data_IF_867139017828
#
_entry.id   IF_867139017828
#
_cell.length_a   1.000
_cell.length_b   1.000
_cell.length_c   1.000
_cell.angle_alpha   90.00
_cell.angle_beta   90.00
_cell.angle_gamma   90.00
#
_symmetry.space_group_name_H-M   'P 1'
#
loop_
_entity.id
_entity.type
_entity.pdbx_description
1 polymer ?
#
# COMPACT_ATOMS: atom_id res chain seq x y z
N UNK A 1 -39.37 -4.13 -12.18
CA UNK A 1 -39.48 -3.38 -13.18
C UNK A 1 -38.00 -3.17 -13.52
N UNK A 2 -37.02 -2.33 -13.11
CA UNK A 2 -35.89 -1.71 -13.22
C UNK A 2 -35.27 -3.26 -13.80
N UNK A 3 -35.05 -4.23 -12.91
CA UNK A 3 -33.79 -5.52 -13.25
C UNK A 3 -34.54 -6.01 -14.59
N UNK A 4 -35.90 -5.89 -14.87
CA UNK A 4 -36.49 -6.42 -15.99
C UNK A 4 -36.55 -5.71 -17.13
N UNK A 5 -35.82 -3.85 -17.24
CA UNK A 5 -35.82 -3.34 -18.14
C UNK A 5 -34.71 -3.26 -18.41
N UNK A 6 -33.38 -3.37 -17.40
CA UNK A 6 -32.01 -4.05 -17.83
C UNK A 6 -31.48 -5.43 -18.04
N UNK A 7 -32.64 -6.28 -18.08
CA UNK A 7 -32.48 -7.78 -18.53
C UNK A 7 -32.87 -7.66 -20.46
N UNK A 8 -33.63 -6.78 -20.60
CA UNK A 8 -34.39 -6.57 -21.84
C UNK A 8 -33.58 -5.64 -22.72
N UNK A 9 -32.79 -4.76 -21.98
CA UNK A 9 -31.94 -3.86 -22.88
C UNK A 9 -30.58 -4.25 -23.12
N UNK A 10 -30.36 -5.14 -23.89
CA UNK A 10 -28.71 -5.18 -24.09
C UNK A 10 -28.00 -4.39 -24.74
N UNK A 11 -26.85 -3.79 -24.02
CA UNK A 11 -26.23 -2.46 -24.40
C UNK A 11 -24.59 -3.05 -25.24
N UNK A 12 -25.54 -2.28 -26.59
CA UNK A 12 -24.71 -2.84 -27.58
C UNK A 12 -22.89 -2.07 -27.56
N UNK A 13 -23.01 -1.51 -26.72
CA UNK A 13 -21.99 0.12 -26.12
C UNK A 13 -21.09 -0.57 -25.33
N UNK A 14 -20.98 -1.91 -24.64
CA UNK A 14 -20.21 -2.76 -23.64
C UNK A 14 -19.44 -3.15 -24.12
N UNK A 15 -17.94 -2.62 -24.14
CA UNK A 15 -16.52 -2.79 -24.75
C UNK A 15 -15.86 -3.70 -23.33
N UNK A 16 -15.21 -4.55 -23.26
CA UNK A 16 -14.14 -5.14 -22.38
C UNK A 16 -13.28 -4.25 -21.39
N UNK A 17 -12.65 -3.31 -22.25
CA UNK A 17 -12.50 -2.28 -21.54
C UNK A 17 -13.09 -0.97 -20.89
N UNK A 18 -14.37 -1.28 -21.27
CA UNK A 18 -15.16 0.18 -20.38
C UNK A 18 -15.32 0.02 -18.83
N UNK A 19 -15.40 1.83 -18.41
CA UNK A 19 -15.42 1.56 -17.41
C UNK A 19 -16.70 1.30 -17.12
N UNK A 20 -16.78 0.32 -16.08
CA UNK A 20 -17.96 0.37 -15.45
C UNK A 20 -18.57 1.23 -14.29
N UNK A 21 -17.61 1.89 -13.78
CA UNK A 21 -18.09 2.64 -12.76
C UNK A 21 -18.68 3.83 -13.41
N UNK A 22 -17.98 4.57 -14.86
CA UNK A 22 -18.79 5.76 -15.44
C UNK A 22 -19.90 4.92 -15.87
N UNK A 23 -20.26 3.72 -16.29
CA UNK A 23 -21.33 3.28 -17.12
C UNK A 23 -22.33 3.40 -16.01
N UNK A 24 -22.14 2.70 -15.32
CA UNK A 24 -23.20 2.95 -14.00
C UNK A 24 -24.04 4.41 -13.74
N UNK A 25 -22.73 4.98 -13.61
CA UNK A 25 -22.94 6.71 -12.77
C UNK A 25 -23.51 7.12 -14.46
N UNK A 26 -23.68 7.17 -15.58
CA UNK A 26 -24.34 7.17 -16.80
C UNK A 26 -25.74 7.07 -16.79
N UNK A 27 -26.15 5.62 -16.31
CA UNK A 27 -26.97 5.18 -16.31
C UNK A 27 -27.81 5.13 -15.12
N UNK A 28 -27.84 5.83 -14.01
CA UNK A 28 -28.34 6.40 -13.02
C UNK A 28 -29.96 6.76 -12.85
N UNK A 29 -29.85 7.44 -14.12
CA UNK A 29 -31.19 8.06 -13.71
C UNK A 29 -32.61 7.16 -14.77
N UNK A 30 -31.64 5.81 -15.41
CA UNK A 30 -32.70 4.53 -15.97
C UNK A 30 -32.80 3.45 -14.84
N UNK A 31 -31.64 3.41 -14.08
CA UNK A 31 -31.36 2.45 -13.56
C UNK A 31 -31.12 2.73 -12.02
N UNK A 32 -31.81 3.50 -10.65
CA UNK A 32 -31.50 4.21 -9.62
C UNK A 32 -31.25 3.30 -8.99
N UNK A 33 -31.86 2.10 -8.44
CA UNK A 33 -31.47 0.93 -7.30
C UNK A 33 -30.61 0.45 -7.76
N UNK A 34 -30.71 -0.13 -9.30
CA UNK A 34 -29.07 -0.76 -9.20
C UNK A 34 -28.08 0.00 -9.60
N UNK A 35 -27.68 0.89 -9.80
CA UNK A 35 -27.34 1.95 -10.20
C UNK A 35 -26.12 1.77 -8.51
N UNK A 36 -27.12 1.97 -7.92
CA UNK A 36 -26.74 2.54 -6.19
C UNK A 36 -25.93 0.52 -5.88
N UNK A 37 -26.43 -0.47 -6.09
CA UNK A 37 -26.20 -1.14 -5.65
C UNK A 37 -24.74 -1.84 -6.71
N UNK A 38 -24.87 -1.56 -7.89
CA UNK A 38 -23.43 -2.04 -7.96
C UNK A 38 -22.53 -0.92 -7.79
N UNK A 39 -22.67 0.26 -7.33
CA UNK A 39 -21.71 0.98 -6.97
C UNK A 39 -20.96 0.08 -5.39
N UNK A 40 -22.21 -0.22 -4.39
CA UNK A 40 -21.43 -0.57 -3.77
C UNK A 40 -21.01 -2.23 -3.85
N UNK A 41 -21.10 -3.12 -4.60
CA UNK A 41 -20.66 -3.89 -4.83
C UNK A 41 -18.76 -3.77 -5.83
N UNK A 42 -18.94 -2.93 -6.83
CA UNK A 42 -18.05 -2.34 -7.43
C UNK A 42 -16.81 -1.73 -6.77
N UNK A 43 -17.20 -1.51 -5.83
CA UNK A 43 -16.34 -0.79 -4.62
C UNK A 43 -15.35 -2.00 -3.90
N UNK A 44 -15.78 -2.88 -4.10
CA UNK A 44 -15.20 -4.39 -3.19
C UNK A 44 -14.02 -4.46 -4.45
N UNK A 45 -12.21 -4.51 -3.46
CA UNK A 45 -11.41 -5.09 -4.49
C UNK A 45 -11.57 -6.58 -4.64
N UNK A 46 -11.15 -6.71 -5.75
CA UNK A 46 -11.54 -8.38 -6.08
C UNK A 46 -10.58 -9.31 -5.52
N UNK A 47 -9.28 -9.00 -4.74
CA UNK A 47 -8.46 -9.29 -4.37
C UNK A 47 -8.09 -8.55 -2.77
N UNK A 48 -7.45 -9.40 -1.59
CA UNK A 48 -6.74 -9.16 -0.97
C UNK A 48 -5.44 -8.19 -1.05
N UNK A 49 -5.40 -8.17 -2.12
CA UNK A 49 -3.52 -7.52 -2.65
C UNK A 49 -3.55 -5.98 -2.48
N UNK A 50 -4.13 -4.84 -2.32
CA UNK A 50 -4.45 -3.29 -1.97
C UNK A 50 -4.10 -3.70 -0.20
N UNK A 51 -4.82 -4.61 0.65
CA UNK A 51 -4.46 -4.50 2.01
C UNK A 51 -3.15 -5.23 2.46
N UNK A 52 -3.02 -6.11 1.67
CA UNK A 52 -1.44 -6.71 1.94
C UNK A 52 -0.23 -5.79 0.95
N UNK A 53 -0.73 -5.18 0.36
CA UNK A 53 0.24 -4.15 -0.06
C UNK A 53 0.42 -2.65 1.35
N UNK A 54 -0.79 -2.69 1.37
CA UNK A 54 -1.08 -1.74 2.80
C UNK A 54 -0.54 -1.80 4.19
N UNK A 55 -0.30 -3.25 4.31
CA UNK A 55 0.38 -3.64 5.25
C UNK A 55 2.06 -3.77 4.87
N UNK A 56 2.37 -4.11 4.03
CA UNK A 56 3.55 -4.35 3.66
C UNK A 56 4.75 -3.20 3.73
N UNK A 57 3.73 -2.07 2.96
CA UNK A 57 4.42 -0.85 3.64
C UNK A 57 4.59 0.02 4.94
N UNK A 58 3.07 -0.52 5.42
CA UNK A 58 3.43 -0.24 6.85
C UNK A 58 4.02 -1.35 7.55
N UNK A 59 4.81 -2.50 7.38
CA UNK A 59 5.33 -2.98 8.01
C UNK A 59 7.04 -2.16 8.23
N UNK A 60 7.37 -1.48 7.40
CA UNK A 60 8.63 -0.76 7.50
C UNK A 60 8.51 0.61 8.49
N UNK A 61 7.10 1.17 8.92
CA UNK A 61 6.97 1.46 9.86
C UNK A 61 6.53 1.34 10.98
N UNK A 62 5.87 0.17 11.25
CA UNK A 62 6.21 -0.70 12.24
C UNK A 62 6.81 -1.38 12.54
N UNK A 63 8.46 -1.46 12.32
CA UNK A 63 9.47 -2.61 11.85
C UNK A 63 10.37 -1.95 13.09
N UNK A 64 11.52 -2.54 14.06
CA UNK A 64 12.01 -2.45 15.09
C UNK A 64 13.04 -0.87 15.58
N UNK A 65 13.35 -0.55 14.09
CA UNK A 65 14.14 0.18 13.96
C UNK A 65 14.36 1.78 14.74
N UNK A 66 13.17 2.28 14.98
CA UNK A 66 13.20 3.50 15.69
C UNK A 66 11.74 3.81 16.14
N UNK A 67 10.66 2.93 16.34
CA UNK A 67 8.89 3.68 16.54
C UNK A 67 8.49 3.34 17.87
N UNK A 68 8.50 3.67 19.10
CA UNK A 68 7.57 3.47 19.77
C UNK A 68 6.18 4.28 19.62
N UNK A 69 5.62 3.92 18.89
CA UNK A 69 4.50 4.36 17.99
C UNK A 69 3.53 3.39 18.52
N UNK A 70 2.81 4.34 19.35
CA UNK A 70 1.50 3.49 19.96
C UNK A 70 0.51 3.11 19.20
N UNK A 71 -0.79 2.45 18.91
CA UNK A 71 -1.40 2.19 18.01
C UNK A 71 -2.03 3.25 17.23
N UNK A 72 -2.12 4.14 17.79
CA UNK A 72 -3.13 5.43 17.50
C UNK A 72 -2.33 6.61 16.64
N UNK A 73 -1.31 6.36 17.08
CA UNK A 73 0.04 7.19 16.20
C UNK A 73 -0.16 6.64 14.82
N UNK A 74 0.11 5.31 15.04
CA UNK A 74 0.65 4.07 13.68
C UNK A 74 -0.61 3.89 12.86
N UNK A 75 -1.66 4.40 13.29
CA UNK A 75 -2.99 4.39 12.49
C UNK A 75 -2.72 6.09 11.56
N UNK A 76 -3.08 6.51 12.33
CA UNK A 76 -2.79 7.75 12.25
C UNK A 76 -1.26 8.32 10.74
N UNK A 77 -0.69 7.94 10.59
CA UNK A 77 0.61 7.68 10.11
C UNK A 77 0.66 7.02 8.48
N UNK A 78 -0.39 5.81 8.95
CA UNK A 78 -0.76 5.46 7.71
C UNK A 78 -1.73 5.62 6.91
N UNK A 79 -2.38 6.41 7.67
CA UNK A 79 -3.85 7.29 7.35
C UNK A 79 -2.99 8.34 5.98
N UNK A 80 -2.20 9.37 6.67
CA UNK A 80 -1.26 10.25 6.28
C UNK A 80 -1.08 9.50 4.64
N UNK A 81 0.12 8.72 5.28
CA UNK A 81 0.56 8.03 4.05
C UNK A 81 -0.07 7.91 2.64
N UNK A 82 -0.97 7.07 2.87
CA UNK A 82 -1.95 6.28 1.77
C UNK A 82 -2.68 7.36 1.15
N UNK A 83 -3.45 8.77 1.88
CA UNK A 83 -3.91 9.33 1.31
C UNK A 83 -3.37 10.57 0.68
N UNK A 84 -1.98 11.20 1.45
CA UNK A 84 -1.37 12.14 1.01
C UNK A 84 -0.48 11.68 -0.16
N UNK A 85 -0.05 10.47 -0.47
CA UNK A 85 0.99 9.97 -0.95
C UNK A 85 1.45 10.88 -2.80
N UNK A 86 0.76 11.14 -3.13
CA UNK A 86 0.37 12.23 -4.54
C UNK A 86 0.57 13.92 -4.10
N UNK A 87 0.51 13.99 -2.76
CA UNK A 87 0.43 15.61 -2.92
C UNK A 87 1.96 15.92 -1.66
N UNK A 88 2.76 15.20 -1.00
CA UNK A 88 3.98 15.70 -0.54
C UNK A 88 4.88 15.06 -1.77
N UNK A 89 5.59 16.70 -1.70
CA UNK A 89 7.02 16.52 -2.37
C UNK A 89 8.15 15.68 -1.72
N UNK A 90 8.90 14.50 -2.27
CA UNK A 90 9.32 13.27 -1.46
C UNK A 90 10.81 14.46 -1.91
N UNK A 91 11.31 15.16 -0.68
CA UNK A 91 12.55 15.78 0.06
C UNK A 91 13.42 15.16 0.07
N UNK A 92 13.42 13.74 0.81
CA UNK A 92 14.02 12.95 0.97
C UNK A 92 14.52 11.79 -0.08
N UNK A 93 14.38 11.68 -1.02
CA UNK A 93 14.09 11.48 -2.48
C UNK A 93 14.81 12.69 -3.07
N UNK A 94 14.52 14.06 -3.24
CA UNK A 94 15.71 14.99 -3.32
C UNK A 94 17.11 15.05 -3.23
N UNK A 95 16.94 14.97 -1.64
CA UNK A 95 18.29 14.77 -0.96
C UNK A 95 19.27 13.87 -0.82
N UNK A 96 18.57 12.68 -1.56
CA UNK A 96 19.30 11.35 -1.74
C UNK A 96 19.85 11.75 -2.86
N UNK A 97 19.63 12.37 -3.99
CA UNK A 97 20.09 12.68 -5.04
C UNK A 97 21.68 13.22 -4.91
N UNK A 98 21.67 14.68 -3.97
CA UNK A 98 22.63 14.95 -3.69
C UNK A 98 23.68 14.24 -2.19
N UNK A 99 23.51 13.07 -1.54
CA UNK A 99 24.10 12.92 -0.20
C UNK A 99 25.22 11.62 -1.54
N UNK A 100 26.17 11.96 -1.29
CA UNK A 100 27.12 10.73 -1.60
C UNK A 100 27.01 9.75 -0.37
N UNK A 101 26.35 8.45 -1.01
CA UNK A 101 26.77 7.23 0.11
C UNK A 101 28.09 6.88 0.36
N UNK A 102 28.86 7.63 1.44
CA UNK A 102 30.17 7.12 1.72
C UNK A 102 30.15 5.88 2.22
N UNK A 103 30.39 5.11 1.32
CA UNK A 103 30.86 3.55 1.65
C UNK A 103 31.94 3.52 2.63
N UNK A 104 31.71 3.39 4.00
CA UNK A 104 33.04 3.39 4.84
C UNK A 104 33.28 1.64 4.71
N UNK A 105 33.93 1.33 4.12
CA UNK A 105 34.58 0.43 3.44
C UNK A 105 34.87 -0.46 5.03
N UNK A 106 35.48 0.92 5.54
CA UNK A 106 36.41 0.22 7.26
C UNK A 106 35.09 -0.06 8.16
N UNK A 107 34.16 1.09 8.07
CA UNK A 107 32.71 0.32 8.77
C UNK A 107 32.33 -0.83 8.89
N UNK A 108 32.10 -1.41 7.42
CA UNK A 108 31.50 -2.94 7.20
C UNK A 108 32.48 -3.37 7.43
N UNK A 109 33.73 -3.41 7.34
CA UNK A 109 35.44 -4.36 7.68
C UNK A 109 35.14 -4.50 9.53
N UNK A 110 34.88 -3.82 9.92
CA UNK A 110 34.79 -3.89 11.28
C UNK A 110 33.45 -4.23 11.70
N UNK A 111 32.02 -4.14 11.19
CA UNK A 111 31.23 -5.18 11.87
C UNK A 111 31.26 -6.33 11.22
N UNK A 112 32.07 -7.03 10.04
CA UNK A 112 32.38 -8.23 10.02
C UNK A 112 33.31 -9.11 10.89
N UNK A 113 34.56 -8.26 11.34
CA UNK A 113 35.24 -8.46 12.53
C UNK A 113 34.15 -9.03 13.96
N UNK A 114 33.18 -7.77 14.23
CA UNK A 114 32.90 -7.79 15.76
C UNK A 114 31.65 -8.83 15.39
N UNK A 115 31.17 -9.20 14.39
CA UNK A 115 30.64 -10.71 14.17
C UNK A 115 31.01 -11.68 14.28
N UNK A 116 32.56 -11.63 13.53
CA UNK A 116 33.15 -12.91 14.41
C UNK A 116 33.39 -13.53 15.78
N UNK A 117 33.56 -11.92 16.62
CA UNK A 117 33.83 -11.76 18.34
C UNK A 117 32.64 -12.54 18.45
N UNK A 118 31.43 -12.36 18.47
CA UNK A 118 30.19 -12.47 18.95
C UNK A 118 30.13 -14.19 18.66
N UNK A 119 30.58 -14.80 17.41
CA UNK A 119 30.32 -15.88 17.52
C UNK A 119 31.60 -17.01 18.24
N UNK A 120 32.35 -16.02 18.59
CA UNK A 120 33.84 -16.89 19.55
C UNK A 120 33.26 -16.78 20.84
N UNK A 121 32.85 -15.66 21.45
CA UNK A 121 32.16 -15.37 22.85
C UNK A 121 31.04 -16.40 23.02
N UNK A 122 30.35 -16.80 22.05
CA UNK A 122 29.30 -17.54 22.06
C UNK A 122 29.72 -19.43 22.54
N UNK A 123 30.59 -19.37 21.88
CA UNK A 123 31.03 -20.91 21.65
C UNK A 123 32.24 -20.89 22.90
N UNK A 124 32.94 -20.51 23.70
CA UNK A 124 33.64 -20.06 24.42
C UNK A 124 32.50 -20.23 25.88
N UNK A 125 31.82 -19.54 26.30
CA UNK A 125 30.45 -19.71 27.18
C UNK A 125 29.75 -20.78 26.94
N UNK A 126 30.01 -21.44 26.08
CA UNK A 126 29.20 -22.72 25.84
C UNK A 126 29.88 -23.99 26.50
N UNK A 127 30.77 -24.02 26.83
CA UNK A 127 31.84 -24.92 27.37
C UNK A 127 32.23 -24.70 28.97
#
# INVERSE_FOLDING_TARGET
>A
AELCHYFSDHPSDVMKDTDIIKWWLKHRNSYPTLAQIAKDVCAIPASSVPCEQLFSAGAEIATDHCSHLGTDKFKHLQILKHTWHQTISDHAKENLSEIEIVKYKELAERDVELAEYDQIDEQVMAL
#
